data_IF_544296944473
#
_entry.id   IF_544296944473
#
_cell.length_a   1.000
_cell.length_b   1.000
_cell.length_c   1.000
_cell.angle_alpha   90.00
_cell.angle_beta   90.00
_cell.angle_gamma   90.00
#
_symmetry.space_group_name_H-M   'P 1'
#
loop_
_entity.id
_entity.type
_entity.pdbx_description
1 polymer ?
#
# COMPACT_ATOMS: atom_id res chain seq x y z
N UNK A 1 2.41 16.34 -21.48
CA UNK A 1 1.86 16.25 -20.01
C UNK A 1 2.98 15.97 -19.03
N UNK A 2 2.68 16.21 -18.17
CA UNK A 2 3.56 15.84 -16.50
C UNK A 2 3.23 14.37 -16.15
N UNK A 3 3.96 13.19 -16.30
CA UNK A 3 3.49 11.96 -15.52
C UNK A 3 4.39 11.56 -14.38
N UNK A 4 3.14 10.75 -13.73
CA UNK A 4 4.29 9.93 -12.65
C UNK A 4 4.75 8.49 -13.15
N UNK A 5 5.74 7.99 -12.61
CA UNK A 5 6.05 6.77 -12.17
C UNK A 5 5.90 6.31 -11.16
N UNK A 6 5.19 5.08 -11.36
CA UNK A 6 4.64 4.06 -10.05
C UNK A 6 5.54 2.81 -10.11
N UNK A 7 6.38 3.28 -8.76
CA UNK A 7 7.67 2.40 -8.06
C UNK A 7 7.07 0.74 -8.25
N UNK A 8 6.17 0.14 -9.13
CA UNK A 8 5.69 -1.20 -9.03
C UNK A 8 6.05 -2.09 -10.06
N UNK A 9 6.28 -3.14 -10.01
CA UNK A 9 5.52 -4.14 -10.92
C UNK A 9 4.30 -5.39 -10.67
N UNK A 10 3.66 -4.80 -9.39
CA UNK A 10 2.10 -5.62 -8.98
C UNK A 10 1.19 -5.00 -9.88
N UNK A 11 0.70 -5.88 -11.23
CA UNK A 11 -0.24 -5.51 -11.47
C UNK A 11 -1.49 -5.00 -10.77
N UNK A 12 -2.17 -5.32 -9.98
CA UNK A 12 -3.27 -5.12 -8.61
C UNK A 12 -2.75 -3.89 -8.42
N UNK A 13 -1.50 -3.09 -8.08
CA UNK A 13 -1.39 -2.16 -7.48
C UNK A 13 -1.46 -1.02 -8.14
N UNK A 14 -1.05 -1.57 -10.04
CA UNK A 14 -0.93 -0.48 -10.95
C UNK A 14 -2.71 -0.20 -11.14
N UNK A 15 -3.09 -1.08 -11.09
CA UNK A 15 -4.83 -1.10 -11.78
C UNK A 15 -5.65 -0.23 -10.69
N UNK A 16 -5.40 -0.43 -8.77
CA UNK A 16 -5.45 0.52 -8.02
C UNK A 16 -4.94 2.02 -8.26
N UNK A 17 -4.22 1.98 -8.55
CA UNK A 17 -3.37 3.47 -8.56
C UNK A 17 -4.00 4.11 -9.71
N UNK A 18 -3.96 3.61 -10.97
CA UNK A 18 -4.42 4.13 -11.94
C UNK A 18 -5.92 4.45 -11.80
N UNK A 19 -6.70 3.84 -11.01
CA UNK A 19 -8.38 4.64 -10.37
C UNK A 19 -8.40 5.44 -9.53
N UNK A 20 -7.30 5.59 -8.85
CA UNK A 20 -7.32 6.58 -7.55
C UNK A 20 -6.45 7.53 -8.05
N UNK A 21 -5.50 7.79 -9.04
CA UNK A 21 -4.96 9.05 -9.53
C UNK A 21 -5.53 9.30 -11.23
N UNK A 22 -6.64 8.71 -11.18
CA UNK A 22 -7.39 8.85 -12.65
C UNK A 22 -6.96 10.04 -13.50
N UNK A 23 -6.80 11.49 -12.46
CA UNK A 23 -6.82 12.91 -13.22
C UNK A 23 -5.07 12.92 -13.24
N UNK A 24 -4.48 12.44 -13.32
CA UNK A 24 -2.58 12.36 -13.11
C UNK A 24 -2.36 10.70 -14.16
N UNK A 25 -1.70 11.73 -15.27
CA UNK A 25 -0.78 10.23 -16.23
C UNK A 25 -0.08 9.48 -15.08
N UNK A 26 -0.38 7.72 -15.16
CA UNK A 26 0.82 7.26 -14.14
C UNK A 26 1.35 6.52 -15.27
N UNK A 27 2.80 6.28 -15.25
CA UNK A 27 3.23 5.17 -15.80
C UNK A 27 3.84 4.20 -14.82
N UNK A 28 4.29 2.83 -15.09
CA UNK A 28 4.68 1.93 -13.98
C UNK A 28 5.83 1.16 -14.66
N UNK A 29 6.61 0.52 -13.64
CA UNK A 29 7.58 -0.53 -14.01
C UNK A 29 7.91 -1.14 -15.40
N UNK A 30 6.52 -1.35 -15.48
CA UNK A 30 7.01 -2.43 -16.62
C UNK A 30 6.83 -1.37 -18.47
N UNK A 31 6.99 0.12 -17.80
CA UNK A 31 7.22 0.59 -19.20
C UNK A 31 9.36 0.73 -19.11
N UNK A 32 9.94 -0.14 -18.10
CA UNK A 32 11.17 0.29 -17.76
C UNK A 32 11.84 -0.95 -17.50
N UNK A 33 11.61 -1.93 -18.35
CA UNK A 33 12.17 -3.35 -17.46
C UNK A 33 13.80 -3.42 -17.76
N UNK A 34 14.58 -2.63 -17.40
CA UNK A 34 15.78 -2.25 -17.12
C UNK A 34 16.15 -2.15 -15.59
N UNK A 35 14.80 -2.10 -14.75
CA UNK A 35 14.92 -0.76 -13.55
C UNK A 35 15.13 -2.16 -12.60
N UNK A 36 15.78 -2.38 -11.86
CA UNK A 36 16.14 -3.38 -10.86
C UNK A 36 14.98 -3.58 -9.57
N UNK A 37 14.85 -4.64 -9.10
CA UNK A 37 13.88 -4.03 -8.06
C UNK A 37 14.78 -3.69 -7.09
N UNK A 38 13.97 -2.83 -5.98
CA UNK A 38 14.23 -2.35 -4.80
C UNK A 38 14.20 -2.99 -4.04
N UNK A 39 15.04 -3.22 -3.02
CA UNK A 39 15.14 -4.25 -2.17
C UNK A 39 14.63 -2.96 -0.53
N UNK A 40 13.44 -4.59 0.15
CA UNK A 40 12.47 -3.59 1.61
C UNK A 40 12.98 -4.38 2.20
N UNK A 41 14.50 -3.86 3.03
CA UNK A 41 15.11 -3.74 4.07
C UNK A 41 15.04 -3.06 5.08
N UNK A 42 14.09 -1.79 5.08
CA UNK A 42 13.61 -0.98 5.87
C UNK A 42 12.82 -1.79 6.92
N UNK A 43 12.97 -1.32 8.40
CA UNK A 43 12.59 -1.91 9.32
C UNK A 43 10.72 -1.52 9.22
N UNK A 44 10.15 -0.57 8.78
CA UNK A 44 9.14 -0.06 8.70
C UNK A 44 8.54 0.43 7.39
N UNK A 45 7.03 0.60 6.82
CA UNK A 45 6.71 0.86 5.77
C UNK A 45 7.01 2.23 5.46
N UNK A 46 7.04 3.13 6.31
CA UNK A 46 7.66 4.69 5.73
C UNK A 46 8.72 4.62 5.29
N UNK A 47 10.18 3.95 5.35
CA UNK A 47 12.00 3.42 5.04
C UNK A 47 11.51 2.89 3.95
N UNK A 48 10.68 2.06 3.50
CA UNK A 48 10.46 0.87 2.33
C UNK A 48 9.94 1.94 1.27
N UNK A 49 8.68 2.63 1.51
CA UNK A 49 8.36 3.18 0.46
C UNK A 49 8.92 4.51 -0.12
N UNK A 50 9.61 5.19 0.96
CA UNK A 50 10.35 6.58 0.86
C UNK A 50 11.69 5.79 -0.01
N UNK A 51 12.82 4.87 0.50
CA UNK A 51 13.62 4.06 -0.13
C UNK A 51 13.56 3.79 -1.97
N UNK A 52 12.32 3.12 -2.10
CA UNK A 52 11.99 2.64 -3.56
C UNK A 52 11.47 4.29 -4.17
N UNK A 53 10.54 5.11 -3.65
CA UNK A 53 10.48 6.14 -4.45
C UNK A 53 11.88 6.47 -4.87
N UNK A 54 12.58 7.39 -3.70
CA UNK A 54 14.33 7.84 -3.76
C UNK A 54 14.93 6.82 -5.10
N UNK A 55 14.81 5.44 -4.75
CA UNK A 55 16.39 4.95 -5.55
C UNK A 55 15.38 4.79 -7.34
N UNK A 56 14.21 4.44 -7.62
CA UNK A 56 13.79 4.94 -8.85
C UNK A 56 13.64 6.27 -9.31
N UNK A 57 13.47 7.09 -8.44
CA UNK A 57 13.71 8.65 -8.97
C UNK A 57 15.12 9.00 -9.22
N UNK A 58 15.68 8.47 -8.84
CA UNK A 58 17.30 8.84 -8.82
C UNK A 58 18.12 7.83 -10.41
N UNK A 59 17.34 7.02 -10.62
CA UNK A 59 17.57 6.59 -11.73
C UNK A 59 17.09 6.92 -13.02
N UNK A 60 15.43 7.32 -12.87
CA UNK A 60 14.87 7.37 -14.13
C UNK A 60 14.32 9.68 -14.17
N UNK A 61 14.95 10.27 -13.55
CA UNK A 61 14.39 11.32 -13.27
C UNK A 61 13.02 11.67 -13.06
N UNK A 62 12.27 10.61 -13.05
CA UNK A 62 10.82 11.20 -13.23
C UNK A 62 10.22 11.28 -11.43
N UNK A 63 9.39 12.17 -11.60
CA UNK A 63 8.35 12.05 -10.16
C UNK A 63 8.12 10.73 -10.16
N UNK A 64 8.11 9.72 -9.12
CA UNK A 64 8.39 8.84 -8.66
C UNK A 64 7.06 8.69 -7.14
N UNK A 65 6.21 7.70 -7.22
CA UNK A 65 5.08 7.15 -6.33
C UNK A 65 5.80 5.70 -5.93
N UNK A 66 5.93 5.64 -4.63
CA UNK A 66 5.97 4.58 -4.66
C UNK A 66 5.26 3.86 -3.13
N UNK A 67 4.44 2.69 -2.84
CA UNK A 67 4.03 2.90 -1.66
C UNK A 67 4.66 1.07 -1.22
N UNK A 68 4.47 1.27 0.38
CA UNK A 68 4.58 0.11 0.79
C UNK A 68 3.07 -0.10 1.37
N UNK A 69 2.97 -1.29 1.95
CA UNK A 69 1.92 -1.76 2.51
C UNK A 69 1.67 -3.20 3.06
N UNK A 70 0.96 -3.27 4.24
CA UNK A 70 0.88 -4.83 4.92
C UNK A 70 -0.37 -4.49 5.66
N UNK A 71 -0.54 -5.74 6.46
CA UNK A 71 -1.18 -6.31 7.46
C UNK A 71 -0.57 -6.27 8.60
N UNK A 72 -0.73 -5.42 9.55
CA UNK A 72 -0.31 -5.50 11.49
C UNK A 72 -1.02 -6.38 12.04
N UNK A 73 -1.30 -7.57 13.01
CA UNK A 73 -1.98 -8.52 13.64
C UNK A 73 -1.58 -8.20 15.07
N UNK A 74 -2.32 -7.72 16.08
CA UNK A 74 -1.83 -7.40 17.16
C UNK A 74 -1.36 -8.68 18.52
N UNK A 75 -2.21 -9.48 18.19
CA UNK A 75 -0.99 -10.61 18.89
C UNK A 75 -0.36 -11.31 18.62
N UNK A 76 0.31 -10.92 17.36
CA UNK A 76 1.27 -11.11 16.90
C UNK A 76 2.23 -10.20 16.61
N UNK A 77 2.86 -8.77 17.59
CA UNK A 77 3.52 -8.08 17.86
C UNK A 77 3.78 -7.98 16.23
N UNK A 78 2.39 -7.40 15.59
CA UNK A 78 2.66 -6.74 14.57
C UNK A 78 2.92 -7.60 13.35
N UNK A 79 3.38 -8.35 13.34
CA UNK A 79 3.30 -9.80 12.25
C UNK A 79 2.08 -9.71 11.59
N UNK A 80 2.76 -9.97 9.82
CA UNK A 80 3.48 -10.34 9.40
C UNK A 80 3.89 -8.56 8.71
N UNK A 81 3.30 -7.35 9.28
CA UNK A 81 4.02 -6.06 9.46
C UNK A 81 4.53 -6.14 7.49
N UNK A 82 5.64 -5.49 7.54
CA UNK A 82 6.23 -5.28 6.60
C UNK A 82 6.66 -6.46 5.74
N UNK A 83 6.52 -7.54 6.38
CA UNK A 83 6.95 -8.82 5.62
C UNK A 83 5.70 -9.57 5.15
N UNK A 84 4.64 -8.31 4.95
CA UNK A 84 3.02 -9.25 4.64
C UNK A 84 3.05 -9.96 3.17
N UNK A 85 3.82 -9.58 2.23
CA UNK A 85 4.28 -10.42 0.76
C UNK A 85 4.78 -11.45 0.73
N UNK A 86 5.65 -11.50 1.45
CA UNK A 86 6.70 -12.62 1.70
C UNK A 86 6.64 -13.67 3.26
N UNK A 87 5.83 -13.15 3.97
CA UNK A 87 5.99 -13.67 5.23
C UNK A 87 6.13 -15.53 5.07
N UNK A 88 5.09 -15.92 4.10
CA UNK A 88 5.25 -17.46 3.96
C UNK A 88 5.91 -17.63 2.64
N UNK A 89 6.03 -18.89 2.16
CA UNK A 89 6.32 -18.88 0.41
C UNK A 89 4.82 -19.32 -0.08
N UNK A 90 5.12 -18.77 -1.12
CA UNK A 90 3.86 -19.76 -1.83
C UNK A 90 2.51 -18.73 -2.67
N UNK A 91 1.36 -18.80 -2.54
CA UNK A 91 0.81 -18.20 -2.87
C UNK A 91 -0.41 -17.14 -1.57
N UNK A 92 -0.90 -16.26 -2.13
CA UNK A 92 -1.62 -15.50 -1.20
C UNK A 92 -2.65 -16.10 -0.40
N UNK A 93 -3.21 -17.77 -0.79
CA UNK A 93 -4.01 -18.20 0.01
C UNK A 93 -3.08 -19.35 1.36
N UNK A 94 -1.71 -19.35 0.70
CA UNK A 94 -1.07 -20.23 1.89
C UNK A 94 -0.37 -18.77 2.58
N UNK A 95 -0.21 -17.73 2.87
CA UNK A 95 -0.51 -16.74 3.34
C UNK A 95 -1.34 -16.62 4.48
N UNK A 96 -2.82 -16.90 3.60
CA UNK A 96 -3.56 -16.25 5.16
C UNK A 96 -3.92 -17.40 5.33
N UNK A 97 -4.16 -18.60 5.24
CA UNK A 97 -3.80 -19.54 5.39
C UNK A 97 -2.62 -19.96 7.14
N UNK A 98 -1.15 -19.68 6.61
CA UNK A 98 -0.59 -19.47 8.00
C UNK A 98 -0.85 -18.60 8.87
N UNK A 99 -1.68 -17.74 8.41
CA UNK A 99 -2.16 -16.79 9.65
C UNK A 99 -3.59 -17.26 10.47
N UNK A 100 -3.98 -18.23 9.87
CA UNK A 100 -5.16 -18.39 10.20
C UNK A 100 -4.47 -19.30 11.68
N UNK A 101 -3.66 -20.81 10.86
CA UNK A 101 -3.28 -21.01 11.76
C UNK A 101 -2.59 -20.48 13.11
N UNK A 102 -1.74 -19.84 13.06
CA UNK A 102 -1.44 -18.93 13.99
C UNK A 102 -2.17 -18.26 15.16
N UNK A 103 -3.58 -17.91 14.72
CA UNK A 103 -4.21 -16.88 15.09
C UNK A 103 -5.55 -18.40 15.97
N UNK A 104 -4.90 -19.74 15.36
CA UNK A 104 -6.00 -20.53 16.29
C UNK A 104 -6.18 -20.68 17.63
N UNK A 105 -5.00 -20.30 18.85
CA UNK A 105 -5.06 -19.96 19.69
C UNK A 105 -4.90 -18.35 20.25
N UNK A 106 -5.51 -17.93 20.02
CA UNK A 106 -5.46 -16.29 20.11
C UNK A 106 -6.55 -15.62 20.23
N UNK A 107 -7.17 -14.96 21.15
CA UNK A 107 -8.17 -14.53 21.55
C UNK A 107 -8.14 -13.12 21.20
N UNK A 108 -7.26 -12.19 21.15
CA UNK A 108 -7.42 -10.62 20.42
C UNK A 108 -6.92 -10.97 18.79
N UNK A 109 -7.77 -10.82 18.05
CA UNK A 109 -7.93 -10.86 16.60
C UNK A 109 -8.08 -9.15 16.13
N UNK A 110 -7.47 -8.28 16.48
CA UNK A 110 -8.01 -7.01 16.43
C UNK A 110 -6.45 -6.77 15.11
N UNK A 111 -6.59 -6.56 13.89
CA UNK A 111 -5.36 -6.42 13.12
C UNK A 111 -5.64 -5.04 12.17
N UNK A 112 -4.95 -4.79 11.31
CA UNK A 112 -4.70 -3.23 10.43
C UNK A 112 -3.99 -3.34 9.54
N UNK A 113 -4.62 -2.98 8.57
CA UNK A 113 -4.17 -2.85 7.01
C UNK A 113 -3.49 -1.66 7.47
N UNK A 114 -2.61 -1.38 6.65
CA UNK A 114 -1.72 0.25 6.41
C UNK A 114 -0.78 0.44 5.31
N UNK A 115 -1.12 1.45 4.84
CA UNK A 115 -0.16 1.90 3.73
C UNK A 115 0.58 3.24 3.69
N UNK A 116 1.48 3.34 3.30
CA UNK A 116 2.84 4.15 3.16
C UNK A 116 2.65 4.49 2.05
N UNK A 117 2.54 5.91 1.11
CA UNK A 117 2.76 6.05 -0.01
C UNK A 117 4.03 7.57 0.35
N UNK A 118 4.80 7.09 -0.94
CA UNK A 118 6.03 8.12 -0.87
C UNK A 118 6.11 8.81 -2.12
N UNK A 119 6.15 10.25 -2.30
CA UNK A 119 6.34 10.72 -3.65
C UNK A 119 8.11 11.35 -3.77
N UNK A 120 8.60 10.92 -4.53
CA UNK A 120 10.01 11.77 -4.71
C UNK A 120 9.95 12.00 -5.87
N UNK A 121 10.82 13.31 -6.17
CA UNK A 121 11.21 14.27 -7.00
C UNK A 121 10.52 15.26 -7.43
N UNK A 122 9.73 16.05 -6.33
CA UNK A 122 9.17 17.22 -5.64
C UNK A 122 10.11 18.07 -5.28
N UNK A 123 9.83 19.00 -5.34
CA UNK A 123 10.53 20.71 -4.78
C UNK A 123 10.39 20.58 -3.05
N UNK A 124 11.04 20.52 -2.55
CA UNK A 124 11.61 20.15 -1.04
C UNK A 124 10.98 21.85 -0.49
N UNK A 125 10.86 22.54 -0.97
CA UNK A 125 10.25 24.26 -1.01
C UNK A 125 8.44 24.16 -0.99
N UNK A 126 8.20 23.27 -1.14
CA UNK A 126 6.57 23.02 -1.14
C UNK A 126 6.23 22.87 -0.09
N UNK A 127 4.84 24.00 0.59
CA UNK A 127 4.29 23.60 1.98
C UNK A 127 3.53 22.64 1.77
N UNK A 128 3.41 21.08 2.48
CA UNK A 128 2.52 20.42 2.74
C UNK A 128 1.31 20.72 3.41
N UNK A 129 0.02 20.55 2.84
CA UNK A 129 -1.43 20.59 3.75
C UNK A 129 -1.01 19.51 4.50
N UNK A 130 -2.38 19.46 5.58
CA UNK A 130 -2.05 18.75 6.95
C UNK A 130 -2.40 17.14 6.38
N UNK A 131 -1.66 16.36 7.37
CA UNK A 131 -2.45 14.64 6.49
C UNK A 131 -0.55 14.35 5.75
N UNK A 132 -0.15 15.31 5.27
CA UNK A 132 1.26 14.77 4.24
C UNK A 132 2.55 15.49 5.22
N UNK A 133 3.21 14.67 5.44
CA UNK A 133 4.79 15.22 6.05
C UNK A 133 5.94 14.94 4.83
N UNK A 134 7.08 15.26 5.68
CA UNK A 134 8.37 15.20 4.09
C UNK A 134 9.42 14.48 5.17
N UNK A 135 9.55 13.07 4.55
CA UNK A 135 10.95 12.38 4.94
C UNK A 135 11.68 12.24 4.25
N UNK A 136 13.05 12.17 3.98
CA UNK A 136 14.38 12.17 3.59
C UNK A 136 13.57 12.82 2.14
N UNK A 137 13.42 13.85 1.88
CA UNK A 137 13.06 14.94 0.43
C UNK A 137 11.42 13.98 -0.28
N UNK A 138 11.45 13.32 0.45
CA UNK A 138 9.55 12.61 -0.27
C UNK A 138 8.43 12.93 0.78
N UNK A 139 7.54 13.25 -0.49
CA UNK A 139 6.55 13.84 0.48
C UNK A 139 5.80 12.31 0.76
N UNK A 140 5.31 11.94 1.88
CA UNK A 140 4.53 10.63 2.51
C UNK A 140 3.09 10.96 2.79
N UNK A 141 2.03 10.23 2.81
CA UNK A 141 1.12 10.15 2.87
C UNK A 141 0.88 8.89 3.86
N UNK A 142 0.12 8.56 4.45
CA UNK A 142 -0.63 7.35 5.63
C UNK A 142 -1.67 7.16 5.47
N UNK A 143 -2.09 5.80 5.42
CA UNK A 143 -3.80 5.34 5.88
C UNK A 143 -4.09 3.93 6.17
N UNK A 144 -4.64 3.83 6.96
CA UNK A 144 -5.00 2.57 7.60
C UNK A 144 -6.41 2.28 7.48
N UNK A 145 -6.98 0.95 7.63
CA UNK A 145 -8.18 0.66 8.21
C UNK A 145 -8.28 -0.67 9.28
N UNK A 146 -8.22 -0.34 10.97
CA UNK A 146 -8.61 -1.32 11.27
C UNK A 146 -9.80 -2.67 11.18
N UNK A 147 -9.82 -3.53 12.00
CA UNK A 147 -10.31 -4.77 11.80
C UNK A 147 -10.29 -5.49 12.62
N UNK A 148 -10.68 -6.79 12.61
CA UNK A 148 -10.12 -8.20 12.98
C UNK A 148 -10.01 -8.90 11.79
N UNK A 149 -8.81 -10.35 11.93
CA UNK A 149 -8.93 -11.41 11.55
C UNK A 149 -9.97 -12.42 11.46
N UNK A 150 -10.61 -12.75 10.76
CA UNK A 150 -11.69 -13.53 10.84
C UNK A 150 -11.33 -15.19 10.86
N UNK A 151 -12.27 -16.00 11.43
CA UNK A 151 -11.90 -17.57 12.20
C UNK A 151 -11.92 -18.48 10.30
N UNK A 152 -12.19 -17.70 9.49
CA UNK A 152 -12.42 -18.27 7.90
C UNK A 152 -12.38 -17.43 7.05
N UNK A 153 -11.51 -17.45 5.83
CA UNK A 153 -12.19 -17.21 4.80
C UNK A 153 -13.26 -16.86 3.96
N UNK A 154 -13.68 -15.36 3.63
CA UNK A 154 -14.74 -15.41 2.76
C UNK A 154 -14.31 -14.38 1.91
N UNK A 155 -15.29 -14.33 0.64
CA UNK A 155 -15.28 -13.82 -0.26
C UNK A 155 -13.86 -14.02 -0.87
N UNK A 156 -13.83 -13.44 -2.85
CA UNK A 156 -13.33 -13.81 -3.71
C UNK A 156 -12.51 -12.41 -4.37
N UNK A 157 -13.25 -11.87 -3.89
CA UNK A 157 -12.23 -10.40 -4.84
C UNK A 157 -10.86 -9.79 -3.67
N UNK A 158 -10.48 -8.98 -4.21
CA UNK A 158 -8.76 -8.17 -4.18
C UNK A 158 -7.57 -9.37 -4.04
N UNK A 159 -6.75 -9.22 -3.18
CA UNK A 159 -5.58 -10.36 -3.22
C UNK A 159 -4.76 -10.61 -1.87
N UNK A 160 -4.25 -11.12 -1.16
CA UNK A 160 -3.34 -10.79 -0.03
C UNK A 160 -4.59 -11.44 1.10
N UNK A 161 -4.08 -10.67 2.68
CA UNK A 161 -5.20 -10.84 3.21
C UNK A 161 -6.37 -10.94 3.25
N UNK A 162 -7.29 -10.49 2.41
CA UNK A 162 -8.28 -9.81 1.97
C UNK A 162 -9.40 -10.52 2.57
N UNK A 163 -9.32 -11.99 2.52
CA UNK A 163 -10.66 -12.87 2.85
C UNK A 163 -10.31 -13.27 3.97
N UNK A 164 -9.45 -12.64 4.68
CA UNK A 164 -9.19 -13.05 6.16
C UNK A 164 -9.64 -11.96 7.23
N UNK A 165 -9.34 -10.64 5.97
CA UNK A 165 -9.43 -9.79 7.10
C UNK A 165 -10.81 -8.88 7.20
N UNK A 166 -11.70 -9.16 8.40
CA UNK A 166 -13.04 -8.47 8.72
C UNK A 166 -12.87 -7.11 9.23
N UNK A 167 -14.07 -6.25 8.49
CA UNK A 167 -14.21 -4.98 8.33
C UNK A 167 -15.16 -4.76 9.76
N UNK A 168 -15.91 -3.48 10.16
CA UNK A 168 -16.23 -3.63 11.59
C UNK A 168 -17.64 -4.06 10.80
N UNK A 169 -18.29 -3.82 9.98
CA UNK A 169 -19.68 -4.32 9.04
C UNK A 169 -20.24 -5.59 9.29
N UNK A 170 -19.10 -6.39 9.49
CA UNK A 170 -19.04 -8.18 9.41
C UNK A 170 -18.02 -8.39 8.39
N UNK A 171 -18.49 -7.93 7.02
CA UNK A 171 -17.75 -8.46 5.47
C UNK A 171 -16.44 -8.78 5.80
N UNK A 172 -16.12 -9.63 4.98
CA UNK A 172 -13.93 -9.50 4.53
C UNK A 172 -14.33 -8.64 3.53
N UNK A 173 -12.85 -7.83 3.47
CA UNK A 173 -12.70 -7.02 2.56
C UNK A 173 -12.94 -7.31 0.93
N UNK A 174 -12.12 -9.30 1.09
CA UNK A 174 -12.77 -10.18 -0.38
C UNK A 174 -14.42 -10.03 -0.38
N UNK A 175 -15.29 -9.51 0.26
CA UNK A 175 -16.23 -9.76 -0.17
C UNK A 175 -17.03 -8.31 -0.64
N UNK A 176 -16.22 -7.31 -0.64
CA UNK A 176 -16.07 -6.14 -1.60
C UNK A 176 -16.52 -5.44 -2.63
N UNK A 177 -16.85 -5.14 -3.58
CA UNK A 177 -16.92 -4.96 -4.84
C UNK A 177 -15.29 -3.96 -4.77
N UNK A 178 -15.22 -3.63 -5.84
CA UNK A 178 -13.28 -2.94 -5.86
C UNK A 178 -13.83 -1.33 -5.79
N UNK A 179 -15.18 -1.08 -6.05
CA UNK A 179 -15.75 0.46 -5.89
C UNK A 179 -15.68 0.35 -4.32
N UNK A 180 -16.67 -0.37 -3.25
CA UNK A 180 -16.33 -0.51 -1.75
C UNK A 180 -15.51 -0.49 -1.38
N UNK A 181 -14.26 -0.98 -1.88
CA UNK A 181 -12.87 -1.39 -1.09
C UNK A 181 -12.07 -0.08 -1.42
N UNK A 182 -12.06 0.36 -2.79
CA UNK A 182 -11.66 1.87 -2.88
C UNK A 182 -11.79 2.67 -2.26
N UNK A 183 -13.18 3.03 -1.49
CA UNK A 183 -14.00 4.00 -0.68
C UNK A 183 -13.20 3.98 0.74
N UNK A 184 -12.73 2.67 1.18
CA UNK A 184 -12.77 2.63 2.77
C UNK A 184 -11.05 1.93 2.91
N UNK A 185 -10.56 1.75 1.68
CA UNK A 185 -9.21 0.67 1.98
C UNK A 185 -7.87 1.83 2.66
N UNK A 186 -7.13 1.15 3.13
CA UNK A 186 -5.90 1.96 3.77
C UNK A 186 -5.10 2.64 2.46
N UNK A 187 -4.39 2.05 1.19
CA UNK A 187 -4.32 2.61 0.06
C UNK A 187 -5.58 4.33 0.10
N UNK A 188 -6.56 3.50 -0.65
CA UNK A 188 -7.71 4.58 -0.66
C UNK A 188 -7.87 5.57 0.34
N UNK A 189 -7.45 5.36 1.37
CA UNK A 189 -6.95 6.77 2.09
C UNK A 189 -5.69 7.62 2.48
N UNK A 190 -4.93 7.13 2.26
CA UNK A 190 -3.36 7.44 1.72
C UNK A 190 -3.45 8.59 0.71
N UNK A 191 -4.14 7.76 -0.72
CA UNK A 191 -4.03 8.11 -2.00
C UNK A 191 -5.20 10.22 -1.69
N UNK A 192 -6.39 9.31 -1.14
CA UNK A 192 -7.21 10.83 -1.18
C UNK A 192 -6.31 11.89 -0.29
N UNK A 193 -5.30 11.40 0.67
CA UNK A 193 -4.85 12.72 1.40
C UNK A 193 -3.66 13.59 0.55
N UNK A 194 -3.21 12.24 -0.24
CA UNK A 194 -2.18 12.66 -1.42
C UNK A 194 -2.83 13.94 -2.57
N UNK A 195 -3.65 13.62 -2.93
CA UNK A 195 -4.32 13.32 -4.79
C UNK A 195 -4.30 14.47 -4.57
N UNK A 196 -5.44 15.81 -3.51
CA UNK A 196 -5.28 17.25 -3.85
C UNK A 196 -4.19 17.92 -4.04
N UNK A 197 -3.39 17.48 -3.42
CA UNK A 197 -1.40 18.35 -3.34
C UNK A 197 -1.18 17.81 -4.79
N UNK A 198 -0.84 16.42 -5.70
CA UNK A 198 -0.57 16.20 -6.57
C UNK A 198 -1.30 17.01 -7.74
N UNK A 199 -2.42 17.11 -7.44
CA UNK A 199 -3.97 17.61 -8.93
C UNK A 199 -2.97 19.21 -9.09
N UNK A 200 -2.64 19.58 -7.91
CA UNK A 200 -2.27 21.25 -7.89
C UNK A 200 -0.99 21.69 -8.67
N UNK A 201 0.25 20.56 -8.34
CA UNK A 201 0.90 20.39 -9.15
C UNK A 201 1.19 19.70 -11.07
N UNK A 202 0.20 18.73 -10.78
CA UNK A 202 0.23 18.31 -12.09
C UNK A 202 -0.82 18.81 -13.08
N UNK A 203 -1.86 20.05 -12.53
CA UNK A 203 -2.86 20.34 -13.64
C UNK A 203 -2.17 21.74 -14.40
#
# INVERSE_FOLDING_TARGET
MKSMLLASHNLHKVEEYAKLLESIPVRSLHDYPEMPDVEEDQPDFVGNAVKKAREIHAHTGAVTVADDSGLEVSALDDAPGVYSARWVAGSDEDRYRALLARMEVETDRRARFVCVIAVAGLDEALPLPDGLSRVAGCVVAQGHVDGVISLAPRGVNGFGYDPVFQLPDGRTAAELSTAEKHAISHRGRAARALLPFLRALFS
#
